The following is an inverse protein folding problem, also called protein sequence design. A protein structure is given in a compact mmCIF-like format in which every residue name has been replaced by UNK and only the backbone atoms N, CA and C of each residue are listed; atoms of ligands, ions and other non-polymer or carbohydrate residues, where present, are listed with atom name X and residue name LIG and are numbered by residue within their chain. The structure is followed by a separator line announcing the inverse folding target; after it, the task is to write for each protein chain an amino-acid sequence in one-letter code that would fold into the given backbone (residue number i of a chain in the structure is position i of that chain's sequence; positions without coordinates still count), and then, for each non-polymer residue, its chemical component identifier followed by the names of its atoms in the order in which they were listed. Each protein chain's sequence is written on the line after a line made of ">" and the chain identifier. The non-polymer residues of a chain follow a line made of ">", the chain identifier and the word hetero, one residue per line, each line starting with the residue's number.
data_IF_059801001265
#
_entry.id   IF_059801001265
#
_cell.length_a   1.000
_cell.length_b   1.000
_cell.length_c   1.000
_cell.angle_alpha   90.00
_cell.angle_beta   90.00
_cell.angle_gamma   90.00
#
_symmetry.space_group_name_H-M   'P 1'
#
loop_
_entity.id
_entity.type
_entity.pdbx_description
1 polymer ?
#
# COMPACT_ATOMS: atom_id res chain seq x y z
N UNK A 1 -7.99 -36.09 25.84
CA UNK A 1 -9.03 -35.49 25.45
C UNK A 1 -8.99 -33.96 26.56
N UNK A 2 -8.99 -34.14 27.56
CA UNK A 2 -9.53 -33.01 28.61
C UNK A 2 -8.29 -31.48 28.35
N UNK A 3 -6.81 -32.30 27.58
CA UNK A 3 -5.89 -31.43 27.71
C UNK A 3 -6.00 -30.34 26.42
N UNK A 4 -6.56 -30.87 25.76
CA UNK A 4 -6.42 -30.59 24.32
C UNK A 4 -7.85 -29.31 23.92
N UNK A 5 -9.11 -29.63 25.05
CA UNK A 5 -10.07 -28.85 25.23
C UNK A 5 -9.66 -27.68 25.86
N UNK A 6 -9.17 -27.99 27.03
CA UNK A 6 -7.94 -26.92 27.83
C UNK A 6 -7.39 -25.89 26.59
N UNK A 7 -6.35 -26.44 25.97
CA UNK A 7 -5.67 -25.49 24.82
C UNK A 7 -6.37 -25.02 23.91
N UNK A 8 -7.71 -25.39 23.33
CA UNK A 8 -8.10 -25.33 22.26
C UNK A 8 -8.97 -24.16 23.17
N UNK A 9 -9.48 -23.97 24.29
CA UNK A 9 -10.59 -23.09 24.86
C UNK A 9 -9.36 -21.77 25.08
N UNK A 10 -8.04 -21.99 25.78
CA UNK A 10 -7.11 -21.21 26.17
C UNK A 10 -7.04 -20.13 24.96
N UNK A 11 -6.64 -20.73 23.59
CA UNK A 11 -6.27 -20.72 22.56
C UNK A 11 -7.83 -19.20 21.79
N UNK A 12 -8.52 -20.16 21.66
CA UNK A 12 -9.77 -19.43 21.79
C UNK A 12 -9.82 -18.18 22.43
N UNK A 13 -9.81 -18.24 23.79
CA UNK A 13 -9.87 -17.07 24.79
C UNK A 13 -8.76 -16.00 24.41
N UNK A 14 -7.70 -16.48 24.41
CA UNK A 14 -6.37 -15.46 23.36
C UNK A 14 -6.60 -14.82 22.39
N UNK A 15 -7.36 -15.40 21.64
CA UNK A 15 -7.77 -14.68 20.20
C UNK A 15 -8.90 -13.54 20.54
N UNK A 16 -10.04 -13.99 21.35
CA UNK A 16 -11.06 -13.35 21.50
C UNK A 16 -10.58 -11.76 22.44
N UNK A 17 -9.66 -12.51 23.42
CA UNK A 17 -8.62 -11.08 23.89
C UNK A 17 -8.22 -9.93 23.01
N UNK A 18 -7.52 -10.69 22.20
CA UNK A 18 -6.63 -9.87 21.04
C UNK A 18 -8.02 -9.44 19.82
N UNK A 19 -8.85 -8.54 20.42
CA UNK A 19 -9.65 -7.69 19.65
C UNK A 19 -8.64 -6.93 18.53
N UNK A 20 -9.36 -6.47 17.32
CA UNK A 20 -8.46 -6.23 16.19
C UNK A 20 -8.19 -4.45 16.74
N UNK A 21 -7.29 -4.12 17.49
CA UNK A 21 -6.78 -2.48 17.28
C UNK A 21 -7.30 -2.02 16.30
N UNK A 22 -8.44 -1.09 16.54
CA UNK A 22 -9.09 0.10 14.95
C UNK A 22 -8.05 1.06 15.44
N UNK A 23 -6.85 1.33 14.43
CA UNK A 23 -5.91 2.10 14.60
C UNK A 23 -6.46 3.48 14.45
N UNK A 24 -6.83 4.15 15.39
CA UNK A 24 -7.16 5.93 14.97
C UNK A 24 -6.66 6.33 13.97
N UNK A 25 -6.60 6.66 12.50
CA UNK A 25 -5.34 7.24 11.84
C UNK A 25 -6.19 8.79 12.17
N UNK A 26 -5.00 9.86 12.06
CA UNK A 26 -5.17 11.08 11.75
C UNK A 26 -5.63 11.77 10.39
N UNK A 27 -6.61 12.62 10.44
CA UNK A 27 -6.95 13.16 8.87
C UNK A 27 -5.26 13.88 7.99
N UNK A 28 -4.30 13.98 8.81
CA UNK A 28 -3.38 14.22 8.75
C UNK A 28 -2.53 13.18 7.81
N UNK A 29 -2.28 12.02 8.61
CA UNK A 29 -1.69 10.76 7.99
C UNK A 29 -2.34 10.46 7.00
N UNK A 30 -3.82 10.84 7.02
CA UNK A 30 -4.35 10.44 5.67
C UNK A 30 -3.94 10.79 4.42
N UNK A 31 -3.98 12.56 4.95
CA UNK A 31 -3.86 13.69 3.89
C UNK A 31 -2.19 13.03 3.02
N UNK A 32 -1.02 12.75 3.72
CA UNK A 32 -0.21 12.23 3.79
C UNK A 32 0.39 10.75 2.89
N UNK A 33 -0.68 10.13 3.22
CA UNK A 33 -0.71 8.60 2.61
C UNK A 33 -1.39 8.52 1.15
N UNK A 34 -2.35 9.56 1.18
CA UNK A 34 -2.78 10.09 0.04
C UNK A 34 -1.75 10.41 -1.01
N UNK A 35 -0.82 11.59 -0.73
CA UNK A 35 -0.32 12.70 -1.46
C UNK A 35 0.97 11.90 -1.78
N UNK A 36 1.68 10.49 -0.68
CA UNK A 36 2.19 9.63 -1.40
C UNK A 36 2.33 8.76 -2.09
N UNK A 37 1.01 8.24 -2.06
CA UNK A 37 0.35 7.38 -2.97
C UNK A 37 0.41 7.43 -4.44
N UNK A 38 -0.05 8.31 -4.08
CA UNK A 38 -0.37 9.64 -6.14
C UNK A 38 0.78 9.37 -6.37
N UNK A 39 1.94 10.39 -6.02
CA UNK A 39 3.46 10.64 -6.44
C UNK A 39 3.56 9.34 -7.19
N UNK A 40 3.77 8.23 -6.58
CA UNK A 40 4.70 6.60 -6.73
C UNK A 40 3.92 6.42 -8.16
N UNK A 41 2.50 6.15 -7.83
CA UNK A 41 1.43 5.72 -9.16
C UNK A 41 1.64 6.95 -10.26
N UNK A 42 1.86 7.94 -10.12
CA UNK A 42 1.83 9.03 -11.67
C UNK A 42 3.72 8.68 -12.01
N UNK A 43 4.24 8.43 -11.23
CA UNK A 43 5.93 7.99 -11.22
C UNK A 43 6.03 6.62 -12.11
N UNK A 44 4.78 6.19 -12.17
CA UNK A 44 4.83 4.05 -12.70
C UNK A 44 5.46 3.49 -11.88
N UNK A 45 5.96 3.88 -10.54
CA UNK A 45 6.94 2.81 -9.72
C UNK A 45 6.18 1.98 -8.48
N UNK A 46 4.48 2.15 -8.48
CA UNK A 46 4.21 1.69 -7.39
C UNK A 46 4.50 -0.25 -7.16
N UNK A 47 4.80 -0.86 -8.53
CA UNK A 47 5.44 -1.91 -8.09
C UNK A 47 6.50 -2.15 -7.13
N UNK A 48 7.55 -1.95 -7.61
CA UNK A 48 8.70 -1.61 -6.86
C UNK A 48 8.63 -1.24 -5.59
N UNK A 49 7.62 0.37 -5.34
CA UNK A 49 7.76 0.37 -3.78
C UNK A 49 6.98 -0.20 -3.08
N UNK A 50 5.77 -1.25 -3.62
CA UNK A 50 4.59 -1.92 -2.84
C UNK A 50 6.07 -3.10 -2.34
N UNK A 51 7.07 -3.81 -3.26
CA UNK A 51 7.57 -4.82 -3.36
C UNK A 51 8.38 -4.28 -2.14
N UNK A 52 9.46 -3.34 -2.08
CA UNK A 52 10.02 -2.69 -1.04
C UNK A 52 9.62 -2.68 -0.10
N UNK A 53 8.41 -1.96 0.48
CA UNK A 53 7.16 -1.69 1.29
C UNK A 53 6.82 -2.75 2.01
N UNK A 54 6.55 -4.34 1.42
CA UNK A 54 6.40 -5.20 2.26
C UNK A 54 7.48 -5.83 2.91
N UNK A 55 9.25 -5.96 2.05
CA UNK A 55 10.76 -6.21 2.87
C UNK A 55 10.25 -5.53 4.21
N UNK A 56 10.18 -4.36 4.22
CA UNK A 56 11.02 -3.40 5.21
C UNK A 56 9.44 -3.22 6.74
N UNK A 57 8.17 -3.93 5.99
CA UNK A 57 7.50 -4.25 6.74
C UNK A 57 7.12 -4.63 8.42
N UNK A 58 8.03 -5.83 8.39
CA UNK A 58 8.36 -6.44 9.57
C UNK A 58 9.54 -5.71 10.25
N UNK A 59 10.33 -4.90 9.84
CA UNK A 59 11.24 -3.98 10.54
C UNK A 59 10.52 -2.35 11.35
N UNK A 60 9.38 -2.06 11.32
CA UNK A 60 8.94 -1.38 11.65
C UNK A 60 8.68 -1.63 13.27
N UNK A 61 8.41 -2.92 13.49
CA UNK A 61 8.53 -3.97 14.94
C UNK A 61 10.00 -3.15 15.62
N UNK A 62 11.20 -2.71 15.19
CA UNK A 62 12.32 -2.72 15.87
C UNK A 62 12.50 -1.49 15.45
N UNK A 63 11.46 -0.61 15.41
CA UNK A 63 12.02 0.97 14.72
C UNK A 63 12.01 2.37 15.68
N UNK A 64 13.02 2.70 15.89
CA UNK A 64 12.94 4.07 16.23
C UNK A 64 14.47 4.32 15.05
N UNK A 65 15.24 3.76 15.21
CA UNK A 65 16.45 4.56 14.50
C UNK A 65 16.31 3.74 12.82
N UNK A 66 15.89 2.66 12.81
CA UNK A 66 16.14 2.00 11.40
C UNK A 66 15.12 2.57 10.44
N UNK A 67 13.88 3.35 10.78
CA UNK A 67 13.01 3.92 10.19
C UNK A 67 13.81 5.43 9.69
N UNK A 68 14.42 6.16 9.86
CA UNK A 68 15.18 7.10 9.80
C UNK A 68 15.78 6.40 8.38
N UNK A 69 16.61 5.47 8.68
CA UNK A 69 17.82 5.67 7.70
C UNK A 69 16.91 5.25 6.46
N UNK A 70 16.06 4.44 6.61
CA UNK A 70 15.03 3.84 5.15
C UNK A 70 14.06 4.44 4.93
N UNK A 71 13.77 5.79 5.65
CA UNK A 71 12.85 6.96 5.05
C UNK A 71 13.39 7.77 4.77
N UNK A 72 14.42 8.42 4.83
CA UNK A 72 15.63 9.36 4.78
C UNK A 72 15.49 9.37 3.44
N UNK A 73 15.93 8.43 2.61
CA UNK A 73 16.27 8.91 1.10
C UNK A 73 14.84 9.39 0.54
N UNK A 74 13.45 9.41 1.24
CA UNK A 74 11.89 10.17 0.92
C UNK A 74 12.01 11.11 1.30
N UNK A 75 13.04 11.75 2.51
CA UNK A 75 12.73 13.38 2.67
C UNK A 75 12.71 14.21 1.79
N UNK A 76 13.66 14.65 1.01
CA UNK A 76 13.23 15.51 0.25
C UNK A 76 12.19 15.18 -0.85
N UNK A 77 11.90 14.91 -1.05
CA UNK A 77 10.15 14.53 -1.69
C UNK A 77 9.18 15.22 -0.72
N UNK A 78 9.46 15.50 0.11
CA UNK A 78 8.10 15.83 1.02
C UNK A 78 8.16 16.99 1.88
N UNK A 79 8.68 17.91 0.84
CA UNK A 79 8.61 19.64 1.37
C UNK A 79 9.28 20.55 2.59
N UNK A 80 8.62 20.77 3.61
CA UNK A 80 8.39 20.95 4.57
C UNK A 80 7.49 20.15 5.70
N UNK A 81 7.22 18.87 5.61
CA UNK A 81 6.98 17.53 6.44
C UNK A 81 7.16 16.72 6.29
N UNK A 82 8.50 16.94 6.65
CA UNK A 82 9.62 15.70 6.75
C UNK A 82 9.31 14.90 7.90
N UNK A 83 9.03 15.08 9.58
CA UNK A 83 8.59 14.91 10.67
C UNK A 83 7.75 14.05 10.41
N UNK A 84 6.50 15.22 10.15
CA UNK A 84 5.07 14.45 10.27
C UNK A 84 5.44 13.12 9.21
N UNK A 85 6.11 13.40 8.13
CA UNK A 85 6.49 12.08 7.14
C UNK A 85 6.82 10.91 7.82
N UNK A 86 7.87 10.85 8.51
CA UNK A 86 8.51 9.91 9.60
C UNK A 86 7.49 9.11 10.34
N UNK A 87 6.82 10.16 11.27
CA UNK A 87 6.28 10.19 12.36
C UNK A 87 4.59 8.91 12.02
N UNK A 88 4.33 9.64 10.41
CA UNK A 88 3.44 9.28 9.66
C UNK A 88 3.72 7.29 9.33
N UNK A 89 4.66 7.13 8.74
CA UNK A 89 5.77 6.17 8.40
C UNK A 89 6.23 5.36 8.50
N UNK A 90 5.97 5.63 9.90
CA UNK A 90 6.93 4.67 11.35
C UNK A 90 5.92 3.65 11.87
N UNK A 91 4.69 3.94 11.66
CA UNK A 91 3.39 3.04 11.94
C UNK A 91 3.79 1.84 10.96
N UNK A 92 3.46 1.05 11.48
CA UNK A 92 3.14 -0.37 10.23
C UNK A 92 1.76 -0.51 9.54
N UNK A 93 0.70 0.38 10.80
CA UNK A 93 -0.74 0.14 9.85
C UNK A 93 -0.69 1.34 8.69
N UNK A 94 0.14 2.08 8.91
CA UNK A 94 0.25 3.40 7.88
C UNK A 94 1.04 2.68 6.51
N UNK A 95 2.22 1.71 6.55
CA UNK A 95 2.57 1.29 5.37
C UNK A 95 1.85 0.85 4.77
N UNK A 96 0.62 -0.19 5.86
CA UNK A 96 -0.12 -1.05 4.93
C UNK A 96 -1.28 -0.29 4.38
N UNK A 97 -1.48 0.56 4.77
CA UNK A 97 -2.58 1.55 4.27
C UNK A 97 -1.50 1.80 3.06
N UNK A 98 -0.73 2.37 2.74
CA UNK A 98 -0.13 3.23 1.56
C UNK A 98 0.05 1.88 0.18
N UNK A 99 0.19 1.07 0.96
CA UNK A 99 0.68 -0.15 -0.37
C UNK A 99 -1.45 -0.47 -0.32
N UNK A 100 -1.70 -0.43 -0.09
CA UNK A 100 -3.64 -0.58 -0.68
C UNK A 100 -3.97 0.39 -0.99
N UNK A 101 -3.28 1.82 -0.93
CA UNK A 101 -3.88 2.82 -1.75
C UNK A 101 -3.35 3.22 -2.70
N UNK A 102 -2.30 2.75 -3.33
CA UNK A 102 -1.29 2.65 -4.41
C UNK A 102 -1.95 1.38 -5.29
N UNK A 103 -2.23 0.51 -4.70
CA UNK A 103 -2.94 -0.76 -5.33
C UNK A 103 -4.34 -0.67 -6.09
N UNK A 104 -4.58 0.51 -5.17
CA UNK A 104 -6.55 1.05 -5.96
C UNK A 104 -6.16 1.70 -6.91
N UNK A 105 -5.29 3.04 -6.82
CA UNK A 105 -4.97 3.92 -7.74
C UNK A 105 -4.86 3.28 -9.09
N UNK A 106 -3.22 2.47 -8.60
CA UNK A 106 -2.57 1.28 -9.96
C UNK A 106 -3.86 0.91 -11.04
N UNK A 107 -4.97 -0.03 -10.33
CA UNK A 107 -6.38 -0.75 -10.74
C UNK A 107 -6.61 0.78 -11.16
N UNK A 108 -7.34 1.72 -10.81
CA UNK A 108 -7.88 2.89 -11.00
C UNK A 108 -7.48 3.50 -12.73
N UNK A 109 -6.11 3.71 -12.92
CA UNK A 109 -5.37 4.01 -13.97
C UNK A 109 -5.42 2.85 -15.09
N UNK A 110 -5.09 1.90 -14.74
CA UNK A 110 -5.10 0.76 -15.39
C UNK A 110 -6.44 0.98 -16.42
N UNK A 111 -7.53 0.76 -15.60
CA UNK A 111 -8.89 0.79 -16.27
C UNK A 111 -9.31 1.52 -16.92
N UNK A 112 -8.93 2.68 -16.68
CA UNK A 112 -9.02 4.71 -17.67
C UNK A 112 -7.99 4.37 -18.65
N UNK A 113 -6.95 3.54 -19.09
CA UNK A 113 -6.20 3.32 -20.04
C UNK A 113 -7.11 2.01 -21.10
N UNK A 114 -7.09 1.44 -20.59
CA UNK A 114 -8.01 0.01 -20.89
C UNK A 114 -9.34 0.70 -21.67
N UNK A 115 -10.22 1.44 -21.01
CA UNK A 115 -11.22 2.26 -21.61
C UNK A 115 -11.08 3.16 -22.91
N UNK A 116 -9.81 4.12 -22.75
CA UNK A 116 -9.40 4.99 -23.89
C UNK A 116 -8.85 3.59 -24.73
N UNK A 117 -8.17 3.19 -24.44
CA UNK A 117 -7.33 2.25 -25.76
C UNK A 117 -7.99 1.32 -26.51
N UNK A 118 -8.78 0.30 -25.47
CA UNK A 118 -9.45 -1.22 -25.91
C UNK A 118 -10.20 -1.29 -27.13
N UNK A 119 -11.85 -0.21 -26.85
CA UNK A 119 -12.31 -0.50 -28.35
C UNK A 119 -12.44 -0.09 -29.45
N UNK A 120 -11.81 0.98 -29.36
CA UNK A 120 -11.37 1.98 -30.76
C UNK A 120 -9.59 1.31 -31.63
N UNK A 121 -8.93 0.53 -30.64
CA UNK A 121 -7.76 0.17 -31.39
C UNK A 121 -7.97 -0.96 -31.68
N UNK A 122 -8.86 -1.99 -30.96
CA UNK A 122 -8.85 -3.29 -31.29
C UNK A 122 -9.80 -3.65 -32.49
N UNK A 123 -10.52 -2.76 -32.23
CA UNK A 123 -11.61 -2.26 -33.95
C UNK A 123 -10.78 -2.12 -35.04
N UNK A 124 -10.26 -0.77 -34.92
CA UNK A 124 -8.82 -0.97 -36.19
C UNK A 124 -7.93 -2.38 -36.13
N UNK A 125 -7.41 -2.70 -35.52
CA UNK A 125 -6.53 -3.88 -35.60
C UNK A 125 -7.42 -4.86 -35.89
N UNK A 126 -8.90 -5.21 -35.78
CA UNK A 126 -9.04 -6.38 -36.58
C UNK A 126 -9.62 -5.75 -38.40
N UNK A 127 -10.08 -4.48 -38.10
CA UNK A 127 -10.40 -4.38 -39.50
C UNK A 127 -9.05 -4.25 -40.27
N UNK A 128 -7.68 -4.13 -40.16
CA UNK A 128 -7.10 -4.14 -40.54
C UNK A 128 -5.99 -5.55 -40.68
N UNK A 129 -6.54 -6.55 -40.40
CA UNK A 129 -5.64 -7.61 -40.93
C UNK A 129 -6.92 -8.33 -41.41
N UNK A 130 -8.76 -8.09 -41.43
CA UNK A 130 -9.47 -8.59 -42.28
C UNK A 130 -9.77 -7.96 -43.80
N UNK A 131 -9.26 -6.47 -43.95
CA UNK A 131 -9.29 -6.30 -44.81
C UNK A 131 -7.87 -6.22 -45.99
N UNK A 132 -6.64 -6.96 -45.61
CA UNK A 132 -6.23 -7.61 -46.17
C UNK A 132 -5.79 -8.71 -46.85
N UNK A 133 -6.94 -10.00 -46.35
CA UNK A 133 -7.05 -10.77 -47.31
C UNK A 133 -8.05 -10.44 -48.52
#
# INVERSE_FOLDING_TARGET
>A
MLLFIFISTMFNLLVVTMSPKRVEISEMERELIEKVARKIVDMELEGVAIMLLQTIKPLTKIGGELAYFYLAPFLPLLEDKGYEFLDTFEKRENIELLIRRMEKLSKERSKEKEKIQGPSFLNKLKKKLFSSR
#
